data_IF_685106813185
#
_entry.id   IF_685106813185
#
_cell.length_a   1.000
_cell.length_b   1.000
_cell.length_c   1.000
_cell.angle_alpha   90.00
_cell.angle_beta   90.00
_cell.angle_gamma   90.00
#
_symmetry.space_group_name_H-M   'P 1'
#
loop_
_entity.id
_entity.type
_entity.pdbx_description
1 polymer ?
#
# COMPACT_ATOMS: atom_id res chain seq x y z
N UNK A 1 5.79 -26.06 9.85
CA UNK A 1 4.88 -25.26 10.12
C UNK A 1 4.48 -24.37 9.30
N UNK A 2 3.74 -24.23 8.41
CA UNK A 2 3.26 -23.58 7.68
C UNK A 2 4.02 -21.67 7.77
N UNK A 3 5.47 -21.25 7.49
CA UNK A 3 5.47 -19.83 7.23
C UNK A 3 3.89 -19.12 5.96
N UNK A 4 3.31 -18.16 6.92
CA UNK A 4 2.44 -17.29 6.31
C UNK A 4 3.01 -16.24 5.63
N UNK A 5 3.47 -16.39 4.22
CA UNK A 5 3.19 -15.60 3.16
C UNK A 5 2.76 -14.87 3.01
N UNK A 6 3.62 -13.34 2.43
CA UNK A 6 3.27 -12.62 1.68
C UNK A 6 1.96 -13.30 0.52
N UNK A 7 1.08 -13.58 0.88
CA UNK A 7 -0.03 -14.12 -0.08
C UNK A 7 -0.61 -12.37 -0.15
N UNK A 8 -1.54 -12.20 -1.27
CA UNK A 8 -1.08 -12.51 -2.53
C UNK A 8 -1.16 -11.17 -3.65
N UNK A 9 0.49 -11.29 -4.19
CA UNK A 9 0.68 -9.68 -4.62
C UNK A 9 -0.70 -9.75 -6.40
N UNK A 10 -1.33 -10.73 -6.48
CA UNK A 10 -2.05 -10.56 -7.75
C UNK A 10 -3.21 -10.33 -7.61
N UNK A 11 -4.21 -9.69 -6.24
CA UNK A 11 -5.12 -9.23 -5.98
C UNK A 11 -4.94 -7.76 -5.93
N UNK A 12 -4.04 -7.45 -5.18
CA UNK A 12 -3.51 -6.20 -5.35
C UNK A 12 -3.48 -5.44 -6.40
N UNK A 13 -2.91 -5.97 -7.11
CA UNK A 13 -2.30 -5.64 -8.49
C UNK A 13 -3.69 -5.20 -9.59
N UNK A 14 -4.56 -6.68 -9.44
CA UNK A 14 -5.45 -6.80 -10.36
C UNK A 14 -6.96 -6.39 -10.13
N UNK A 15 -7.12 -6.08 -8.66
CA UNK A 15 -8.40 -5.75 -7.93
C UNK A 15 -8.84 -4.45 -7.53
N UNK A 16 -9.66 -2.93 -7.73
CA UNK A 16 -9.61 -2.36 -6.76
C UNK A 16 -9.92 -2.55 -5.35
N UNK A 17 -9.10 -1.87 -4.48
CA UNK A 17 -9.24 -1.96 -3.26
C UNK A 17 -8.79 -3.80 -2.51
N UNK A 18 -8.20 -3.75 -3.50
CA UNK A 18 -7.00 -4.96 -2.79
C UNK A 18 -6.71 -5.11 -1.17
N UNK A 19 -6.62 -6.16 -1.14
CA UNK A 19 -5.80 -6.15 0.70
C UNK A 19 -4.71 -7.17 0.48
N UNK A 20 -3.93 -6.22 1.79
CA UNK A 20 -2.61 -6.65 2.19
C UNK A 20 -2.65 -6.99 3.56
N UNK A 21 -2.32 -8.12 3.46
CA UNK A 21 -1.37 -8.62 4.90
C UNK A 21 -0.39 -8.63 4.86
N UNK A 22 0.57 -8.04 5.95
CA UNK A 22 2.35 -8.40 6.49
C UNK A 22 1.96 -8.62 7.95
N UNK A 23 2.86 -10.00 8.00
CA UNK A 23 3.45 -10.20 9.41
C UNK A 23 4.51 -9.97 9.58
N UNK A 24 5.01 -9.56 10.61
CA UNK A 24 6.79 -9.11 11.11
C UNK A 24 7.16 -8.74 12.43
N UNK A 25 8.31 -8.76 12.21
CA UNK A 25 9.02 -8.49 14.00
C UNK A 25 8.76 -7.40 14.24
N UNK A 26 8.61 -6.63 15.32
CA UNK A 26 8.82 -5.37 15.19
C UNK A 26 10.40 -4.72 15.75
N UNK A 27 10.52 -3.70 15.32
CA UNK A 27 11.90 -2.90 15.89
C UNK A 27 12.32 -2.28 17.61
N UNK A 28 12.03 -3.10 18.45
CA UNK A 28 12.43 -2.94 19.89
C UNK A 28 13.11 -3.65 20.43
N UNK A 29 13.77 -3.08 21.79
CA UNK A 29 14.63 -3.71 22.26
C UNK A 29 14.39 -5.12 23.02
N UNK A 30 12.81 -5.37 23.23
CA UNK A 30 11.78 -6.72 23.90
C UNK A 30 12.48 -7.71 23.06
N UNK A 31 12.23 -7.18 21.22
CA UNK A 31 12.39 -8.28 20.16
C UNK A 31 13.51 -8.60 20.03
N UNK A 32 14.57 -7.73 20.34
CA UNK A 32 15.86 -7.97 19.63
C UNK A 32 16.44 -9.39 20.98
N UNK A 33 16.05 -9.04 22.38
CA UNK A 33 16.47 -9.82 23.26
C UNK A 33 15.72 -11.24 23.22
N UNK A 34 14.31 -11.20 23.18
CA UNK A 34 13.73 -12.31 22.84
C UNK A 34 13.51 -12.98 21.49
N UNK A 35 13.51 -12.38 20.88
CA UNK A 35 13.76 -13.49 19.30
C UNK A 35 15.28 -13.50 18.69
N UNK A 36 15.88 -12.39 18.74
CA UNK A 36 17.67 -12.76 18.32
C UNK A 36 18.63 -13.46 19.61
N UNK A 37 18.55 -13.16 20.66
CA UNK A 37 18.94 -13.54 21.62
C UNK A 37 18.45 -15.07 22.00
N UNK A 38 17.55 -14.90 23.13
CA UNK A 38 16.76 -15.80 23.58
C UNK A 38 16.90 -17.15 22.25
N UNK A 39 16.49 -16.94 21.50
CA UNK A 39 15.69 -17.71 20.28
C UNK A 39 16.96 -18.62 19.66
N UNK A 40 18.09 -17.33 19.25
CA UNK A 40 18.76 -18.34 18.77
C UNK A 40 20.55 -18.86 19.43
N UNK A 41 20.48 -17.80 20.41
CA UNK A 41 21.68 -18.03 21.25
C UNK A 41 21.82 -19.26 22.67
N UNK A 42 20.53 -18.73 23.19
CA UNK A 42 20.36 -19.57 23.99
C UNK A 42 19.25 -20.74 24.15
N UNK A 43 18.30 -20.75 23.79
CA UNK A 43 16.94 -21.65 23.20
C UNK A 43 17.56 -22.52 21.88
N UNK A 44 18.39 -22.09 21.21
CA UNK A 44 19.32 -22.68 20.00
C UNK A 44 17.32 -23.28 18.74
N UNK A 45 16.46 -22.50 19.33
CA UNK A 45 15.60 -22.97 18.55
C UNK A 45 15.46 -22.53 17.15
N UNK A 46 16.23 -21.48 16.66
CA UNK A 46 16.51 -21.29 15.28
C UNK A 46 18.36 -21.15 15.24
N UNK A 47 18.97 -21.76 13.77
CA UNK A 47 20.18 -21.16 13.27
C UNK A 47 20.26 -19.56 13.76
N UNK A 48 21.85 -19.97 14.15
CA UNK A 48 22.75 -18.45 14.33
C UNK A 48 22.15 -17.24 13.10
N UNK A 49 21.90 -16.01 13.12
CA UNK A 49 22.14 -15.26 11.96
C UNK A 49 20.93 -15.27 11.33
N UNK A 50 19.34 -16.31 12.02
CA UNK A 50 18.44 -16.10 11.27
C UNK A 50 17.37 -14.88 11.28
N UNK A 51 17.28 -14.22 12.05
CA UNK A 51 16.88 -12.57 12.58
C UNK A 51 18.03 -11.82 12.40
N UNK A 52 17.85 -10.76 11.37
CA UNK A 52 18.81 -9.56 11.62
C UNK A 52 18.13 -8.70 11.80
N UNK A 53 18.99 -8.10 12.75
CA UNK A 53 18.05 -6.93 14.05
C UNK A 53 18.11 -5.53 12.74
N UNK A 54 18.52 -5.44 11.79
CA UNK A 54 18.35 -4.12 10.94
C UNK A 54 16.97 -3.99 9.64
N UNK A 55 16.70 -5.63 9.35
CA UNK A 55 15.74 -5.64 9.15
C UNK A 55 13.90 -5.56 9.32
N UNK A 56 14.09 -5.30 11.00
CA UNK A 56 12.86 -5.25 11.38
C UNK A 56 12.38 -4.29 11.61
N UNK A 57 11.06 -4.03 11.57
CA UNK A 57 10.21 -2.29 10.90
C UNK A 57 9.07 -2.27 12.02
N UNK A 58 9.49 -1.33 12.55
CA UNK A 58 8.44 -0.65 13.31
C UNK A 58 6.98 -0.32 12.85
N UNK A 59 5.73 -0.80 14.12
CA UNK A 59 4.74 -0.80 13.31
C UNK A 59 4.28 0.60 12.56
N UNK A 60 5.04 2.35 12.70
CA UNK A 60 4.74 3.18 12.65
C UNK A 60 6.00 3.38 11.03
N UNK A 61 6.73 2.52 10.91
CA UNK A 61 7.46 2.54 9.73
C UNK A 61 6.60 1.99 8.55
N UNK A 62 6.17 0.87 9.28
CA UNK A 62 5.12 -0.08 8.27
C UNK A 62 4.32 0.98 7.17
N UNK A 63 3.13 1.30 8.55
CA UNK A 63 2.18 2.66 7.74
C UNK A 63 2.57 3.23 6.63
N UNK A 64 4.04 4.50 7.86
CA UNK A 64 4.29 4.98 6.65
C UNK A 64 4.61 4.37 5.22
N UNK A 65 5.37 3.75 4.91
CA UNK A 65 5.87 2.87 4.23
C UNK A 65 4.39 2.10 2.74
N UNK A 66 3.40 2.03 3.74
CA UNK A 66 2.27 1.61 2.94
C UNK A 66 1.43 2.54 2.27
N UNK A 67 1.42 3.50 3.56
CA UNK A 67 0.75 5.09 3.21
C UNK A 67 1.24 6.03 1.95
N UNK A 68 2.52 5.72 2.38
CA UNK A 68 3.67 5.86 1.14
C UNK A 68 2.97 5.87 -0.68
N UNK A 69 3.15 4.49 -0.43
CA UNK A 69 2.71 3.27 -1.74
C UNK A 69 1.15 3.66 -1.78
N UNK A 70 -0.02 4.14 -1.51
CA UNK A 70 -0.86 4.27 -2.11
C UNK A 70 -1.67 3.28 -1.23
N UNK A 71 -1.31 2.53 0.02
CA UNK A 71 -2.32 1.75 0.87
C UNK A 71 -2.89 2.52 2.16
N UNK A 72 -3.98 2.05 2.52
CA UNK A 72 -4.54 2.16 3.76
C UNK A 72 -4.63 1.82 4.65
N UNK A 73 -3.81 1.60 5.62
CA UNK A 73 -3.79 0.50 6.62
C UNK A 73 -4.74 0.70 7.53
N UNK A 74 -5.26 -0.47 7.90
CA UNK A 74 -6.64 -1.10 8.38
C UNK A 74 -6.66 -1.09 9.87
N UNK A 75 -5.51 -2.10 10.02
CA UNK A 75 -5.80 -2.95 11.67
C UNK A 75 -3.87 -3.34 11.30
N UNK A 76 -3.54 -3.04 12.52
CA UNK A 76 -2.15 -3.49 13.45
C UNK A 76 -2.67 -3.90 14.52
N UNK A 77 -2.08 -5.40 14.28
CA UNK A 77 -2.38 -6.36 15.78
C UNK A 77 -0.97 -7.14 16.48
N UNK A 78 -0.66 -7.07 17.72
CA UNK A 78 0.58 -8.15 17.77
C UNK A 78 0.28 -9.68 18.17
N UNK A 79 1.15 -10.01 18.03
CA UNK A 79 1.30 -11.80 17.61
C UNK A 79 1.98 -12.22 18.52
N UNK A 80 1.73 -13.39 19.84
CA UNK A 80 2.82 -13.82 20.77
C UNK A 80 2.83 -15.19 20.34
N UNK A 81 3.88 -15.73 20.20
CA UNK A 81 4.11 -17.10 19.90
C UNK A 81 4.21 -17.86 21.56
N UNK A 82 3.58 -18.67 22.10
CA UNK A 82 4.04 -19.81 23.14
C UNK A 82 4.39 -21.01 22.64
N UNK A 83 5.58 -21.23 23.55
CA UNK A 83 6.48 -22.14 22.96
C UNK A 83 5.92 -23.60 23.63
N UNK A 84 5.31 -23.49 25.07
CA UNK A 84 5.31 -24.53 25.73
C UNK A 84 3.52 -25.34 24.81
N UNK A 85 3.21 -24.42 24.15
CA UNK A 85 1.83 -25.57 23.55
C UNK A 85 1.89 -24.94 21.70
N UNK A 86 2.95 -24.52 21.61
CA UNK A 86 3.39 -24.23 20.26
C UNK A 86 2.38 -23.45 19.38
N UNK A 87 1.26 -22.58 19.99
CA UNK A 87 0.58 -21.72 19.33
C UNK A 87 1.07 -20.60 19.08
N UNK A 88 0.04 -19.87 18.21
CA UNK A 88 0.28 -18.31 18.17
C UNK A 88 -1.00 -17.73 19.20
N UNK A 89 -0.74 -16.74 19.59
CA UNK A 89 -2.11 -16.24 20.07
C UNK A 89 -2.39 -14.48 19.50
N UNK A 90 -3.76 -13.98 19.45
CA UNK A 90 -3.46 -12.52 18.91
C UNK A 90 -3.30 -11.78 20.08
N UNK A 91 -2.89 -10.55 19.97
CA UNK A 91 -2.44 -9.46 21.07
C UNK A 91 -2.80 -8.49 20.72
N UNK A 92 -2.99 -7.14 21.71
CA UNK A 92 -2.80 -6.17 21.27
C UNK A 92 -1.83 -5.37 21.24
N UNK A 93 -0.56 -6.36 22.31
CA UNK A 93 0.63 -6.19 22.69
C UNK A 93 1.44 -6.22 20.94
N UNK A 94 2.09 -5.31 20.07
CA UNK A 94 2.68 -5.19 18.96
C UNK A 94 4.90 -5.01 19.34
N UNK A 95 4.66 -5.61 20.73
CA UNK A 95 6.57 -5.01 21.27
C UNK A 95 7.28 -6.43 20.67
N UNK A 96 6.29 -7.29 19.87
CA UNK A 96 7.21 -8.19 19.86
C UNK A 96 6.81 -8.76 18.22
N UNK A 97 5.67 -9.81 17.75
CA UNK A 97 5.55 -9.89 16.49
C UNK A 97 4.28 -9.10 16.11
N UNK A 98 3.88 -8.62 14.96
CA UNK A 98 2.39 -8.13 14.70
C UNK A 98 2.41 -8.31 13.30
N UNK A 99 0.74 -8.00 13.08
CA UNK A 99 0.42 -8.44 11.76
C UNK A 99 -0.36 -6.93 11.83
N UNK A 100 -0.12 -6.74 10.28
CA UNK A 100 -0.68 -5.66 9.97
C UNK A 100 -2.05 -5.69 8.53
N UNK A 101 -3.03 -5.22 8.47
CA UNK A 101 -3.81 -5.27 7.13
C UNK A 101 -4.32 -4.20 6.47
N UNK A 102 -3.59 -4.36 5.56
CA UNK A 102 -3.65 -2.69 4.51
C UNK A 102 -4.96 -2.93 3.26
N UNK A 103 -4.98 -1.77 2.89
CA UNK A 103 -6.02 -1.82 1.66
C UNK A 103 -5.27 -0.72 0.75
N UNK A 104 -5.72 -1.23 -0.57
CA UNK A 104 -5.39 -0.15 -2.01
C UNK A 104 -6.39 0.98 -1.61
N UNK A 105 -5.89 2.19 -1.75
CA UNK A 105 -6.43 3.04 -1.60
C UNK A 105 -6.97 3.52 -3.00
N UNK A 106 -8.17 3.82 -3.03
CA UNK A 106 -8.94 4.34 -4.69
C UNK A 106 -7.83 5.48 -5.55
N UNK A 107 -7.21 5.63 -5.80
CA UNK A 107 -6.73 6.46 -6.98
C UNK A 107 -7.62 7.18 -7.40
N UNK A 108 -7.86 8.51 -7.08
CA UNK A 108 -8.74 9.42 -8.23
C UNK A 108 -7.71 9.48 -9.22
N UNK A 109 -7.99 8.39 -10.71
CA UNK A 109 -7.39 8.73 -11.68
C UNK A 109 -7.39 9.98 -12.61
N UNK A 110 -6.56 10.54 -11.87
CA UNK A 110 -6.07 11.89 -12.83
C UNK A 110 -5.39 12.22 -14.11
N UNK A 111 -6.35 11.13 -14.79
CA UNK A 111 -6.07 10.66 -16.16
C UNK A 111 -6.81 11.83 -16.92
N UNK A 112 -6.87 12.86 -17.06
CA UNK A 112 -7.22 13.76 -17.66
C UNK A 112 -6.33 14.72 -18.30
N UNK A 113 -5.39 14.61 -18.95
CA UNK A 113 -4.46 15.65 -19.93
C UNK A 113 -5.30 16.42 -20.68
N UNK A 114 -4.99 18.10 -20.58
CA UNK A 114 -5.68 18.57 -21.35
C UNK A 114 -4.85 18.25 -22.45
N UNK A 115 -5.10 18.30 -23.67
CA UNK A 115 -4.57 18.50 -24.74
C UNK A 115 -4.46 19.18 -25.49
N UNK A 116 -2.96 19.52 -25.75
CA UNK A 116 -2.88 20.91 -26.55
C UNK A 116 -3.83 21.13 -27.28
N UNK A 117 -5.07 21.37 -27.45
CA UNK A 117 -6.02 22.48 -28.58
C UNK A 117 -6.54 23.45 -28.34
N UNK A 118 -5.75 24.65 -28.22
CA UNK A 118 -6.27 26.09 -27.90
C UNK A 118 -6.00 27.21 -29.48
N UNK A 119 -7.09 27.33 -29.57
CA UNK A 119 -6.28 28.43 -31.10
C UNK A 119 -5.85 28.16 -31.93
N UNK A 120 -6.84 27.83 -32.96
CA UNK A 120 -6.43 28.60 -34.13
C UNK A 120 -7.83 28.53 -34.95
N UNK A 121 -9.03 29.54 -34.89
CA UNK A 121 -9.79 29.86 -36.05
C UNK A 121 -10.51 31.46 -35.63
N UNK A 122 -9.89 32.44 -35.18
CA UNK A 122 -10.07 33.83 -35.60
C UNK A 122 -9.02 34.96 -36.39
N UNK A 123 -8.78 34.93 -37.92
CA UNK A 123 -8.46 35.97 -37.95
C UNK A 123 -8.29 35.43 -39.49
N UNK A 124 -9.20 36.19 -40.50
CA UNK A 124 -8.90 36.52 -41.87
C UNK A 124 -9.94 36.71 -42.91
N UNK A 125 -10.22 38.14 -42.60
CA UNK A 125 -10.89 38.82 -44.11
C UNK A 125 -11.59 38.40 -45.12
N UNK A 126 -12.76 39.85 -45.51
CA UNK A 126 -13.35 40.55 -46.33
C UNK A 126 -13.40 39.93 -47.74
N UNK A 127 -14.22 40.44 -48.35
CA UNK A 127 -14.92 40.47 -49.48
C UNK A 127 -16.30 39.97 -49.98
N UNK A 128 -17.25 40.53 -50.16
CA UNK A 128 -17.77 41.31 -51.52
C UNK A 128 -18.98 40.79 -52.16
N UNK A 129 -20.27 41.73 -52.16
CA UNK A 129 -21.18 41.34 -52.98
C UNK A 129 -21.46 40.63 -54.15
N UNK A 130 -22.79 39.92 -54.27
CA UNK A 130 -23.75 40.32 -55.32
C UNK A 130 -24.99 40.11 -55.28
N UNK A 131 -26.01 40.68 -55.80
CA UNK A 131 -27.46 41.06 -55.77
C UNK A 131 -28.31 39.90 -55.89
N UNK A 132 -29.65 39.96 -55.36
CA UNK A 132 -30.74 38.92 -55.47
C UNK A 132 -31.98 39.27 -55.04
N UNK A 133 -32.83 40.05 -56.30
CA UNK A 133 -33.74 40.71 -55.76
C UNK A 133 -35.08 39.78 -55.75
N UNK A 134 -36.27 40.29 -54.93
CA UNK A 134 -37.96 39.55 -54.64
C UNK A 134 -38.41 39.91 -54.23
N UNK A 135 -39.70 40.53 -54.38
CA UNK A 135 -40.34 41.46 -53.42
C UNK A 135 -41.46 40.03 -52.96
N UNK A 136 -42.19 41.26 -51.71
CA UNK A 136 -43.01 39.90 -50.83
C UNK A 136 -44.80 40.21 -51.40
N UNK A 137 -45.10 38.93 -51.40
CA UNK A 137 -46.84 38.63 -51.67
C UNK A 137 -47.39 37.46 -51.04
N UNK A 138 -47.93 37.62 -50.17
CA UNK A 138 -49.85 38.04 -49.43
C UNK A 138 -49.64 37.40 -48.32
#
# INVERSE_FOLDING_TARGET
MKILDVGCGGGLLSEPRGSLFITTINKTPLSYVLGIIFAEQIAGIVPKGTHDWEKFVSPEELESLLEANGLMVQRVRGMLFNPLSGYWNWTENTSLNYAAHAVKSETRDSSGSPSEMEAKEHQGRTASSTDGHGEPQT
#
